data_IF_392662593091
#
_entry.id   IF_392662593091
#
_cell.length_a   1.000
_cell.length_b   1.000
_cell.length_c   1.000
_cell.angle_alpha   90.00
_cell.angle_beta   90.00
_cell.angle_gamma   90.00
#
_symmetry.space_group_name_H-M   'P 1'
#
loop_
_entity.id
_entity.type
_entity.pdbx_description
1 polymer ?
#
# COMPACT_ATOMS: atom_id res chain seq x y z
N UNK A 1 1.99 -0.79 -3.56
CA UNK A 1 2.53 -0.12 -2.77
C UNK A 1 1.63 0.28 -1.78
N UNK A 2 1.33 0.10 -0.07
CA UNK A 2 0.62 0.69 1.06
C UNK A 2 1.33 0.98 1.58
N UNK A 3 1.69 2.36 2.42
CA UNK A 3 2.29 2.60 3.98
C UNK A 3 1.62 3.42 4.08
N UNK A 4 1.93 3.68 5.44
CA UNK A 4 1.33 4.97 6.75
C UNK A 4 2.28 6.30 6.38
N UNK A 5 1.70 7.30 6.39
CA UNK A 5 2.10 8.56 6.35
C UNK A 5 3.51 9.00 7.39
N UNK A 6 2.69 8.25 8.32
CA UNK A 6 3.55 9.04 9.80
C UNK A 6 4.36 7.70 9.97
N UNK A 7 4.43 6.50 9.23
CA UNK A 7 5.63 4.84 9.52
C UNK A 7 6.93 5.70 9.43
N UNK A 8 7.58 5.16 10.09
CA UNK A 8 9.37 5.63 9.79
C UNK A 8 9.80 4.84 8.72
N UNK A 9 8.99 3.81 8.35
CA UNK A 9 9.34 3.00 7.31
C UNK A 9 9.30 3.24 5.77
N UNK A 10 8.33 4.66 6.09
CA UNK A 10 7.57 4.75 4.71
C UNK A 10 8.55 4.87 3.27
N UNK A 11 9.87 5.61 3.76
CA UNK A 11 10.46 5.64 2.77
C UNK A 11 11.31 4.26 2.05
N UNK A 12 10.92 2.78 2.50
CA UNK A 12 11.17 1.91 1.65
C UNK A 12 10.26 1.68 0.94
N UNK A 13 8.78 1.99 0.95
CA UNK A 13 7.81 1.69 0.01
C UNK A 13 8.25 2.86 -0.90
N UNK A 14 8.62 4.26 -0.72
CA UNK A 14 8.84 5.23 -1.74
C UNK A 14 10.11 4.48 -2.86
N UNK A 15 10.61 4.36 -1.91
CA UNK A 15 12.30 3.69 -3.16
C UNK A 15 11.87 2.30 -3.74
N UNK A 16 10.89 1.75 -2.92
CA UNK A 16 10.87 0.15 -4.06
C UNK A 16 9.77 0.64 -5.16
N UNK A 17 8.77 1.78 -5.03
CA UNK A 17 7.76 2.32 -5.60
C UNK A 17 8.87 2.76 -7.13
N UNK A 18 9.68 4.10 -6.33
CA UNK A 18 10.60 4.43 -8.16
C UNK A 18 11.41 3.33 -8.90
N UNK A 19 11.88 1.98 -8.19
CA UNK A 19 12.33 1.07 -8.74
C UNK A 19 11.47 0.57 -9.75
N UNK A 20 9.72 0.20 -9.10
CA UNK A 20 8.83 -0.56 -9.96
C UNK A 20 9.33 -0.08 -11.73
N UNK A 21 8.92 -1.28 -12.62
CA UNK A 21 8.48 -0.62 -14.19
C UNK A 21 7.49 -1.08 -14.72
N UNK A 22 6.54 -2.28 -14.45
CA UNK A 22 5.17 -2.32 -14.42
C UNK A 22 4.22 -1.10 -14.45
N UNK A 23 3.35 -1.18 -15.51
CA UNK A 23 2.52 -0.11 -15.55
C UNK A 23 1.32 0.40 -14.50
N UNK A 24 1.06 -1.03 -14.18
CA UNK A 24 0.01 -1.47 -13.03
C UNK A 24 0.75 -1.15 -11.39
N UNK A 25 1.61 -0.50 -11.39
CA UNK A 25 2.21 0.01 -10.21
C UNK A 25 1.71 1.03 -9.37
N UNK A 26 1.02 0.77 -8.40
CA UNK A 26 0.38 2.26 -7.28
C UNK A 26 1.17 2.15 -6.18
N UNK A 27 0.63 3.55 -5.60
CA UNK A 27 1.62 3.99 -3.92
C UNK A 27 0.47 4.65 -3.30
N UNK A 28 0.11 4.25 -2.59
CA UNK A 28 -0.91 4.41 -1.61
C UNK A 28 0.08 4.75 -0.43
N UNK A 29 -0.43 6.21 0.08
CA UNK A 29 0.42 6.71 1.43
C UNK A 29 -1.27 7.07 2.24
N UNK A 30 -1.04 6.53 3.09
CA UNK A 30 -2.58 6.59 4.14
C UNK A 30 -2.26 7.52 5.49
N UNK A 31 -2.64 9.01 5.03
CA UNK A 31 -2.58 10.04 6.31
C UNK A 31 -3.04 9.72 7.57
N UNK A 32 -1.95 10.10 8.41
CA UNK A 32 -1.81 9.79 9.37
C UNK A 32 -1.10 8.27 10.59
N UNK A 33 -1.31 7.80 9.55
CA UNK A 33 -0.55 6.47 9.87
C UNK A 33 0.53 6.41 9.84
N UNK A 34 0.78 5.00 11.44
CA UNK A 34 2.02 4.76 11.89
C UNK A 34 2.33 2.76 10.98
N UNK A 35 3.31 2.38 11.17
CA UNK A 35 3.52 1.43 10.51
C UNK A 35 2.61 0.06 11.43
N UNK A 36 2.55 0.34 12.56
CA UNK A 36 1.42 -0.60 13.25
C UNK A 36 -0.14 -0.57 12.93
N UNK A 37 -0.21 0.59 12.44
CA UNK A 37 -1.48 0.58 12.13
C UNK A 37 -2.09 -0.08 10.98
N UNK A 38 -0.79 -0.49 10.02
CA UNK A 38 -1.64 -1.47 8.94
C UNK A 38 -1.73 -3.08 9.16
N UNK A 39 -1.28 -3.55 10.33
CA UNK A 39 -1.30 -5.16 11.03
C UNK A 39 -2.88 -5.29 11.22
N UNK A 40 -3.51 -4.62 12.22
CA UNK A 40 -4.77 -4.72 12.94
C UNK A 40 -6.06 -3.61 12.86
N UNK A 41 -5.75 -2.61 12.16
CA UNK A 41 -6.81 -1.65 12.36
C UNK A 41 -7.31 -1.99 10.70
N UNK A 42 -8.51 -2.23 11.08
CA UNK A 42 -9.42 -2.53 10.27
C UNK A 42 -10.03 -1.78 9.11
N UNK A 43 -10.41 -0.70 9.73
CA UNK A 43 -10.12 1.03 9.35
C UNK A 43 -9.39 1.42 8.68
N UNK A 44 -7.97 1.40 9.05
CA UNK A 44 -7.14 1.64 8.55
C UNK A 44 -6.48 0.84 6.96
N UNK A 45 -6.37 -0.35 7.06
CA UNK A 45 -5.87 -1.23 6.04
C UNK A 45 -6.99 -1.01 5.06
N UNK A 46 -6.02 -1.12 3.87
CA UNK A 46 -7.54 -0.27 2.15
C UNK A 46 -7.76 -2.00 1.71
N UNK A 47 -8.77 -2.90 3.01
CA UNK A 47 -8.41 -4.26 2.05
C UNK A 47 -9.47 -4.36 0.60
N UNK A 48 -10.33 -3.33 0.33
CA UNK A 48 -10.70 -3.56 -0.62
C UNK A 48 -10.26 -3.06 -1.82
N UNK A 49 -9.37 -2.40 -1.63
CA UNK A 49 -8.26 -2.07 -2.88
C UNK A 49 -7.08 -3.06 -2.62
N UNK A 50 -6.85 -3.77 -1.93
CA UNK A 50 -5.87 -4.92 -1.84
C UNK A 50 -6.98 -5.98 -3.19
N UNK A 51 -7.98 -6.32 -2.58
CA UNK A 51 -8.97 -7.11 -3.28
C UNK A 51 -9.34 -6.99 -4.78
N UNK A 52 -9.50 -5.24 -5.01
CA UNK A 52 -10.11 -4.73 -6.08
C UNK A 52 -8.43 -5.34 -7.25
N UNK A 53 -7.33 -4.24 -6.74
CA UNK A 53 -6.21 -5.29 -7.41
C UNK A 53 -5.99 -6.78 -7.90
N UNK A 54 -5.91 -7.78 -6.88
CA UNK A 54 -6.26 -8.83 -7.59
C UNK A 54 -6.45 -9.42 -8.21
N UNK A 55 -8.04 -9.06 -8.18
CA UNK A 55 -9.02 -9.26 -9.40
C UNK A 55 -8.98 -8.55 -10.80
N UNK A 56 -8.28 -7.48 -10.64
CA UNK A 56 -7.87 -7.07 -11.82
C UNK A 56 -7.08 -7.69 -12.67
N UNK A 57 -6.25 -8.12 -11.85
CA UNK A 57 -4.70 -8.83 -12.60
C UNK A 57 -4.42 -10.22 -12.01
N UNK A 58 -4.81 -10.69 -11.53
CA UNK A 58 -4.72 -11.86 -11.08
C UNK A 58 -6.03 -13.42 -11.12
N UNK A 59 -7.46 -12.22 -10.78
CA UNK A 59 -8.47 -12.99 -10.88
C UNK A 59 -9.21 -13.82 -12.65
N UNK A 60 -8.94 -14.74 -12.15
CA UNK A 60 -9.66 -15.62 -13.66
C UNK A 60 -10.78 -14.94 -14.27
#
# INVERSE_FOLDING_TARGET
MIHGEKAHSVYFSQDAYKKLTGDNKELMIIPGAVHTDLYDQLNVILFDKISEFFNKYIGK
#
